data_IF_375847384990
#
_entry.id   IF_375847384990
#
_cell.length_a   1.000
_cell.length_b   1.000
_cell.length_c   1.000
_cell.angle_alpha   90.00
_cell.angle_beta   90.00
_cell.angle_gamma   90.00
#
_symmetry.space_group_name_H-M   'P 1'
#
loop_
_entity.id
_entity.type
_entity.pdbx_description
1 polymer ?
#
# COMPACT_ATOMS: atom_id res chain seq x y z
N UNK A 1 -13.03 7.10 -4.28
CA UNK A 1 -12.23 8.11 -3.57
C UNK A 1 -10.52 7.67 -3.58
N UNK A 2 -10.06 8.26 -4.74
CA UNK A 2 -8.60 7.77 -4.86
C UNK A 2 -7.45 8.14 -4.03
N UNK A 3 -6.37 8.12 -3.34
CA UNK A 3 -5.56 8.90 -2.37
C UNK A 3 -5.24 10.22 -3.23
N UNK A 4 -5.22 10.31 -4.33
CA UNK A 4 -4.61 11.66 -4.96
C UNK A 4 -5.87 12.76 -4.18
N UNK A 5 -7.51 12.24 -4.12
CA UNK A 5 -8.38 13.26 -3.66
C UNK A 5 -8.36 13.21 -2.43
N UNK A 6 -7.54 12.99 -1.56
CA UNK A 6 -7.45 13.12 -0.47
C UNK A 6 -6.07 13.59 0.71
N UNK A 7 -5.06 13.13 -0.59
CA UNK A 7 -3.83 13.59 -0.27
C UNK A 7 -3.44 15.37 -0.04
N UNK A 8 -4.14 16.32 -0.31
CA UNK A 8 -4.14 17.23 0.08
C UNK A 8 -4.89 17.29 1.70
N UNK A 9 -5.37 16.54 2.05
CA UNK A 9 -6.15 17.11 3.31
C UNK A 9 -5.20 15.85 4.76
N UNK A 10 -4.35 15.31 3.50
CA UNK A 10 -4.07 13.95 5.00
C UNK A 10 -2.23 13.81 4.16
N UNK A 11 -1.50 14.64 4.24
CA UNK A 11 -0.10 14.50 4.33
C UNK A 11 0.46 12.73 4.64
N UNK A 12 0.91 11.94 3.72
CA UNK A 12 1.11 10.68 4.21
C UNK A 12 2.35 10.73 4.84
N UNK A 13 2.23 9.68 6.00
CA UNK A 13 3.30 9.71 7.22
C UNK A 13 3.76 8.50 7.30
N UNK A 14 5.13 7.86 8.01
CA UNK A 14 4.95 6.80 8.09
C UNK A 14 4.22 6.33 9.20
N UNK A 15 4.31 4.98 9.02
CA UNK A 15 3.25 4.25 9.85
C UNK A 15 1.69 4.30 9.67
N UNK A 16 1.37 5.20 8.81
CA UNK A 16 -0.01 5.19 8.20
C UNK A 16 -0.53 3.54 7.51
N UNK A 17 -1.32 3.31 7.78
CA UNK A 17 -2.14 1.91 7.30
C UNK A 17 -3.06 2.30 6.00
N UNK A 18 -2.58 2.28 5.14
CA UNK A 18 -3.69 2.01 3.89
C UNK A 18 -3.90 0.73 2.78
N UNK A 19 -4.70 1.15 2.17
CA UNK A 19 -5.29 0.35 1.21
C UNK A 19 -4.55 0.37 0.07
N UNK A 20 -3.92 -0.58 -0.89
CA UNK A 20 -2.85 -0.43 -1.68
C UNK A 20 -3.68 -1.14 -2.64
N UNK A 21 -3.51 -0.78 -3.92
CA UNK A 21 -3.73 -1.53 -5.27
C UNK A 21 -2.31 -1.79 -5.70
N UNK A 22 -2.44 -3.25 -6.01
CA UNK A 22 -1.01 -3.84 -6.75
C UNK A 22 -1.55 -4.55 -8.27
N UNK A 23 -1.17 -3.57 -9.23
CA UNK A 23 -1.34 -4.27 -10.68
C UNK A 23 -0.08 -4.95 -10.88
N UNK A 24 -0.18 -6.15 -12.43
CA UNK A 24 0.89 -6.81 -12.34
C UNK A 24 0.76 -7.72 -13.67
N UNK A 25 1.62 -8.03 -14.40
CA UNK A 25 1.60 -8.68 -16.28
C UNK A 25 0.47 -7.91 -17.06
N UNK A 26 1.13 -6.65 -16.97
CA UNK A 26 0.45 -5.70 -17.79
C UNK A 26 -0.68 -5.10 -17.97
N UNK A 27 -1.52 -5.51 -16.58
CA UNK A 27 -2.31 -4.52 -15.80
C UNK A 27 -3.60 -5.77 -15.85
N UNK A 28 -3.35 -7.29 -16.38
CA UNK A 28 -4.49 -7.95 -15.87
C UNK A 28 -4.93 -8.22 -14.69
N UNK A 29 -3.73 -8.65 -13.87
CA UNK A 29 -3.41 -8.87 -12.29
C UNK A 29 -3.71 -7.44 -11.67
N UNK A 30 -5.26 -7.50 -10.51
CA UNK A 30 -5.06 -6.61 -10.03
C UNK A 30 -5.65 -6.68 -8.44
N UNK A 31 -4.30 -6.55 -7.44
CA UNK A 31 -4.78 -6.99 -6.17
C UNK A 31 -4.85 -5.94 -4.88
N UNK A 32 -5.99 -5.61 -4.35
CA UNK A 32 -6.25 -5.06 -3.24
C UNK A 32 -5.85 -5.42 -1.78
N UNK A 33 -4.80 -4.64 -1.05
CA UNK A 33 -4.05 -5.26 0.11
C UNK A 33 -3.81 -4.01 1.29
N UNK A 34 -4.02 -4.49 2.52
CA UNK A 34 -4.13 -3.45 3.77
C UNK A 34 -2.46 -3.42 4.19
N UNK A 35 -1.65 -2.52 4.19
CA UNK A 35 -0.85 -2.54 4.03
C UNK A 35 -0.19 -1.56 5.23
N UNK A 36 0.98 -1.41 5.79
CA UNK A 36 1.56 0.14 6.85
C UNK A 36 2.52 0.24 5.99
N UNK A 37 2.59 1.51 6.13
CA UNK A 37 3.50 2.52 5.18
C UNK A 37 4.66 2.98 5.93
N UNK A 38 5.86 2.42 5.32
CA UNK A 38 7.46 2.84 5.96
C UNK A 38 7.91 3.92 5.07
N UNK A 39 8.47 5.43 4.89
CA UNK A 39 8.79 6.18 4.36
C UNK A 39 10.33 6.48 4.46
N UNK A 40 11.10 5.83 3.97
CA UNK A 40 12.52 6.27 3.77
C UNK A 40 12.89 7.28 2.27
N UNK A 41 14.38 7.52 2.54
CA UNK A 41 15.07 9.08 1.68
C UNK A 41 14.99 7.94 0.34
N UNK A 42 15.03 7.03 0.15
CA UNK A 42 15.34 6.29 -1.10
C UNK A 42 13.73 5.35 -1.79
N UNK A 43 13.04 5.02 -1.02
CA UNK A 43 12.13 4.09 -1.14
C UNK A 43 10.78 4.31 -0.29
N UNK A 44 10.07 3.82 -0.75
CA UNK A 44 8.28 3.79 0.19
C UNK A 44 8.25 2.44 0.06
N UNK A 45 8.34 1.76 1.84
CA UNK A 45 7.71 0.19 1.68
C UNK A 45 6.50 -0.32 2.33
N UNK A 46 5.61 -1.16 1.72
CA UNK A 46 4.66 -1.21 2.24
C UNK A 46 4.39 -2.95 2.93
N UNK A 47 4.91 -2.69 4.05
CA UNK A 47 4.86 -4.07 5.10
C UNK A 47 3.91 -4.74 5.30
N UNK A 48 3.15 -5.87 4.89
CA UNK A 48 1.94 -6.38 5.77
C UNK A 48 1.45 -6.15 7.47
N UNK A 49 -0.22 -6.08 7.68
CA UNK A 49 -0.61 -5.85 9.03
C UNK A 49 -0.75 -7.49 9.54
N UNK A 50 -0.33 -8.76 8.63
CA UNK A 50 -0.41 -10.34 9.34
C UNK A 50 0.79 -10.65 9.60
N UNK A 51 0.58 -11.55 11.01
CA UNK A 51 1.03 -12.14 11.88
C UNK A 51 2.06 -13.31 10.51
N UNK A 52 1.82 -13.48 9.73
CA UNK A 52 2.15 -14.67 8.84
C UNK A 52 3.05 -14.32 8.27
N UNK A 53 4.50 -14.91 8.98
CA UNK A 53 5.98 -14.39 8.18
C UNK A 53 6.33 -14.89 6.62
N UNK A 54 4.96 -15.48 6.27
CA UNK A 54 5.31 -15.91 4.48
C UNK A 54 4.93 -14.23 3.59
N UNK A 55 4.78 -13.55 4.61
CA UNK A 55 4.29 -12.11 3.69
C UNK A 55 5.03 -11.03 3.77
N UNK A 56 5.59 -10.72 2.94
CA UNK A 56 7.12 -9.90 2.11
C UNK A 56 6.29 -8.24 2.14
N UNK A 57 7.37 -7.42 2.49
CA UNK A 57 6.99 -6.12 1.82
C UNK A 57 6.94 -5.65 0.23
N UNK A 58 6.82 -4.69 0.00
CA UNK A 58 6.55 -4.57 -0.94
C UNK A 58 7.32 -3.05 -1.16
N UNK A 59 8.59 -3.08 -1.76
CA UNK A 59 9.36 -2.62 -1.91
C UNK A 59 9.61 -1.46 -3.31
N UNK A 60 8.88 0.34 -2.95
CA UNK A 60 9.30 1.07 -4.35
C UNK A 60 9.96 1.95 -4.03
N UNK A 61 11.31 1.75 -4.80
CA UNK A 61 12.13 2.64 -5.08
C UNK A 61 10.97 4.22 -5.33
N UNK A 62 12.13 5.07 -4.77
CA UNK A 62 11.65 6.59 -5.38
C UNK A 62 11.87 6.95 -6.97
N UNK A 63 12.97 6.27 -7.39
CA UNK A 63 13.62 6.37 -8.91
C UNK A 63 12.16 5.33 -9.58
N UNK A 64 11.64 5.43 -10.49
CA UNK A 64 10.89 4.94 -11.27
C UNK A 64 11.31 4.58 -12.64
N UNK A 65 12.33 4.35 -12.73
CA UNK A 65 13.42 4.24 -13.91
C UNK A 65 13.50 2.62 -14.45
N UNK A 66 12.99 2.33 -13.43
CA UNK A 66 12.89 0.35 -13.12
C UNK A 66 11.59 -0.37 -13.44
N UNK A 67 11.33 0.21 -14.98
CA UNK A 67 9.87 -0.50 -15.20
C UNK A 67 9.73 -2.24 -15.12
N UNK A 68 9.29 -2.71 -13.42
CA UNK A 68 9.08 -3.96 -13.68
C UNK A 68 8.01 -5.11 -13.73
N UNK A 69 7.41 -4.02 -14.39
CA UNK A 69 5.66 -4.39 -14.69
C UNK A 69 4.73 -4.56 -13.91
N UNK A 70 5.41 -3.95 -12.26
CA UNK A 70 4.22 -3.94 -11.22
C UNK A 70 4.34 -2.66 -10.89
N UNK A 71 3.00 -1.97 -11.15
CA UNK A 71 2.60 -0.98 -9.68
C UNK A 71 1.90 -0.87 -8.89
N UNK A 72 1.89 -0.04 -7.75
CA UNK A 72 1.43 -0.17 -6.86
C UNK A 72 1.18 1.59 -6.38
N UNK A 73 -0.48 1.69 -6.11
CA UNK A 73 -1.07 2.30 -5.54
C UNK A 73 -1.49 2.68 -4.70
N UNK A 74 -1.72 4.01 -3.69
CA UNK A 74 -2.25 3.61 -2.41
C UNK A 74 -3.95 4.46 -3.33
N UNK A 75 -5.05 3.76 -2.65
CA UNK A 75 -6.22 3.63 -3.33
C UNK A 75 -7.25 4.33 -1.37
N UNK A 76 -6.33 4.06 -0.64
CA UNK A 76 -7.44 4.73 0.46
C UNK A 76 -6.38 5.01 1.67
N UNK A 77 -6.98 5.61 2.98
CA UNK A 77 -6.21 5.63 4.23
C UNK A 77 -6.94 4.64 5.41
N UNK A 78 -6.76 3.32 5.83
CA UNK A 78 -7.61 2.68 6.68
C UNK A 78 -7.99 3.83 7.95
N UNK A 79 -8.94 3.68 8.67
CA UNK A 79 -8.88 4.78 9.37
C UNK A 79 -9.63 4.01 10.59
N UNK A 80 -10.58 2.73 10.61
CA UNK A 80 -10.60 1.72 11.76
C UNK A 80 -11.30 0.16 11.10
N UNK A 81 -10.85 -0.70 11.23
CA UNK A 81 -11.29 -1.77 11.32
C UNK A 81 -12.23 -1.98 12.05
N UNK A 82 -13.30 -2.91 12.07
CA UNK A 82 -14.62 -3.24 12.48
C UNK A 82 -14.67 -5.02 11.79
N UNK A 83 -15.06 -5.38 13.18
CA UNK A 83 -15.26 -7.18 13.34
C UNK A 83 -16.58 -7.16 14.05
N UNK A 84 -17.77 -7.58 13.37
CA UNK A 84 -18.62 -7.70 13.95
C UNK A 84 -19.24 -9.38 13.70
N UNK A 85 -18.15 -10.15 13.63
CA UNK A 85 -18.82 -11.31 13.62
C UNK A 85 -18.47 -12.11 14.93
N UNK A 86 -19.46 -12.65 15.44
CA UNK A 86 -19.10 -13.67 17.04
C UNK A 86 -18.23 -14.46 16.97
N UNK A 87 -17.51 -14.46 17.93
CA UNK A 87 -16.56 -15.54 17.90
C UNK A 87 -16.77 -17.47 18.44
#
# INVERSE_FOLDING_TARGET
VSYEDVAYDAPLRDGMVVVVERTRDGGQTREWSVKQIELYQDRTEFHPRSTNPKHKPIIVPRDPSADQGTVVEIIGLVRRVVNDLPF
#
